data_IF_991595119234
#
_entry.id   IF_991595119234
#
_cell.length_a   1.000
_cell.length_b   1.000
_cell.length_c   1.000
_cell.angle_alpha   90.00
_cell.angle_beta   90.00
_cell.angle_gamma   90.00
#
_symmetry.space_group_name_H-M   'P 1'
#
loop_
_entity.id
_entity.type
_entity.pdbx_description
1 polymer ?
#
# COMPACT_ATOMS: atom_id res chain seq x y z
N UNK A 1 -3.44 -27.49 -11.35
CA UNK A 1 -4.28 -27.34 -10.35
C UNK A 1 -3.95 -27.50 -8.74
N UNK A 2 -4.55 -26.91 -8.16
CA UNK A 2 -4.12 -26.48 -6.51
C UNK A 2 -4.94 -27.15 -6.44
N UNK A 3 -4.51 -28.53 -4.82
CA UNK A 3 -5.72 -28.86 -3.91
C UNK A 3 -5.29 -29.50 -3.18
N UNK A 4 -5.91 -29.51 -2.02
CA UNK A 4 -5.65 -29.81 -0.55
C UNK A 4 -5.59 -31.52 -0.46
N UNK A 5 -4.59 -32.07 -0.34
CA UNK A 5 -4.88 -33.58 -0.39
C UNK A 5 -5.63 -34.34 0.88
N UNK A 6 -6.26 -33.11 1.75
CA UNK A 6 -7.21 -34.06 2.62
C UNK A 6 -8.79 -33.70 2.50
N UNK A 7 -9.07 -33.24 1.04
CA UNK A 7 -10.35 -33.15 0.82
C UNK A 7 -10.82 -33.15 -0.86
N UNK A 8 -9.61 -33.65 -1.49
CA UNK A 8 -9.67 -34.10 -3.03
C UNK A 8 -10.58 -32.59 -3.69
N UNK A 9 -10.42 -31.37 -3.01
CA UNK A 9 -11.07 -30.20 -3.37
C UNK A 9 -10.06 -29.47 -4.49
N UNK A 10 -10.63 -29.23 -5.78
CA UNK A 10 -9.19 -28.88 -6.75
C UNK A 10 -10.13 -27.18 -7.36
N UNK A 11 -9.13 -26.44 -7.21
CA UNK A 11 -9.66 -25.05 -7.91
C UNK A 11 -8.52 -25.21 -8.97
N UNK A 12 -9.26 -24.05 -10.24
CA UNK A 12 -8.43 -23.84 -11.14
C UNK A 12 -7.81 -22.14 -10.71
N UNK A 13 -9.20 -21.77 -9.81
CA UNK A 13 -8.65 -20.25 -9.77
C UNK A 13 -7.86 -20.25 -8.07
N UNK A 14 -7.18 -19.04 -8.24
CA UNK A 14 -6.29 -18.90 -6.68
C UNK A 14 -7.26 -18.23 -5.71
N UNK A 15 -8.14 -17.19 -6.02
CA UNK A 15 -9.11 -17.27 -5.01
C UNK A 15 -10.09 -17.92 -4.61
N UNK A 16 -10.53 -18.28 -5.11
CA UNK A 16 -11.38 -20.09 -4.89
C UNK A 16 -10.62 -20.64 -4.08
N UNK A 17 -9.77 -20.83 -4.47
CA UNK A 17 -8.34 -21.94 -3.51
C UNK A 17 -8.35 -20.94 -1.64
N UNK A 18 -8.37 -19.76 -2.04
CA UNK A 18 -8.42 -19.44 -0.53
C UNK A 18 -9.81 -19.69 0.26
N UNK A 19 -10.49 -19.56 -0.59
CA UNK A 19 -11.87 -19.47 -0.29
C UNK A 19 -12.22 -21.15 0.05
N UNK A 20 -11.58 -22.14 -0.02
CA UNK A 20 -12.15 -23.25 0.03
C UNK A 20 -12.04 -23.46 1.43
N UNK A 21 -13.60 -23.90 2.43
CA UNK A 21 -13.89 -24.19 3.89
C UNK A 21 -12.98 -24.81 4.55
N UNK A 22 -12.19 -25.20 5.48
CA UNK A 22 -11.80 -26.10 5.96
C UNK A 22 -12.63 -27.18 6.33
N UNK A 23 -12.01 -28.21 5.76
CA UNK A 23 -13.21 -29.94 5.66
C UNK A 23 -12.72 -30.80 7.10
N UNK A 24 -11.92 -30.05 7.99
CA UNK A 24 -11.82 -31.31 9.27
C UNK A 24 -12.21 -30.11 10.40
N UNK A 25 -12.60 -30.39 11.52
CA UNK A 25 -13.15 -29.75 12.76
C UNK A 25 -11.96 -30.66 13.54
N UNK A 26 -11.32 -29.99 14.85
CA UNK A 26 -10.03 -30.15 15.19
C UNK A 26 -10.23 -29.01 16.56
N UNK A 27 -9.16 -29.26 17.67
CA UNK A 27 -8.63 -28.52 18.38
C UNK A 27 -7.70 -27.76 17.77
N UNK A 28 -8.16 -26.46 18.27
CA UNK A 28 -6.77 -25.11 17.86
C UNK A 28 -5.47 -25.01 18.65
N UNK A 29 -4.67 -25.41 17.56
CA UNK A 29 -3.14 -25.57 17.80
C UNK A 29 -2.88 -24.08 17.96
N UNK A 30 -1.76 -23.58 18.89
CA UNK A 30 -0.63 -22.70 18.71
C UNK A 30 0.63 -22.62 18.20
N UNK A 31 0.99 -24.30 18.25
CA UNK A 31 2.27 -24.48 17.96
C UNK A 31 1.83 -24.40 16.29
N UNK A 32 3.28 -24.14 15.26
CA UNK A 32 2.87 -24.80 13.81
C UNK A 32 3.38 -25.82 13.78
N UNK A 33 2.44 -26.60 12.97
CA UNK A 33 2.82 -28.24 12.65
C UNK A 33 4.31 -28.04 11.96
N UNK A 34 4.67 -29.26 12.49
CA UNK A 34 6.05 -29.80 11.96
C UNK A 34 6.31 -30.50 10.95
N UNK A 35 5.80 -29.92 9.62
CA UNK A 35 5.72 -30.77 8.47
C UNK A 35 7.03 -31.60 8.41
N UNK A 36 7.07 -32.52 8.42
CA UNK A 36 8.09 -33.44 8.47
C UNK A 36 8.42 -33.67 6.38
N UNK A 37 9.47 -32.72 6.16
CA UNK A 37 9.81 -32.90 4.88
C UNK A 37 9.91 -34.38 4.23
N UNK A 38 9.17 -34.86 2.90
CA UNK A 38 9.75 -36.03 2.46
C UNK A 38 11.25 -35.44 1.19
N UNK A 39 11.71 -36.41 1.10
CA UNK A 39 12.84 -36.65 0.59
C UNK A 39 13.05 -35.89 -0.88
N UNK A 40 14.17 -35.82 -0.89
CA UNK A 40 14.27 -34.76 -2.71
C UNK A 40 14.02 -35.99 -3.69
N UNK A 41 13.20 -35.84 -4.62
CA UNK A 41 13.77 -36.80 -5.81
C UNK A 41 13.82 -35.98 -6.90
N UNK A 42 15.59 -36.19 -7.61
CA UNK A 42 15.75 -35.80 -8.80
C UNK A 42 15.28 -34.65 -9.69
N UNK A 43 15.68 -33.65 -10.52
CA UNK A 43 15.50 -32.88 -11.57
C UNK A 43 16.19 -33.78 -13.03
N UNK A 44 15.67 -34.21 -13.83
CA UNK A 44 16.24 -34.47 -15.13
C UNK A 44 16.20 -33.59 -16.24
N UNK A 45 16.46 -32.93 -17.21
CA UNK A 45 16.82 -31.82 -17.85
C UNK A 45 15.41 -31.80 -18.48
N UNK A 46 15.50 -30.49 -19.27
CA UNK A 46 14.83 -29.93 -20.17
C UNK A 46 15.22 -29.99 -21.55
N UNK A 47 14.27 -29.97 -22.47
CA UNK A 47 14.89 -29.87 -23.96
C UNK A 47 14.57 -28.17 -24.38
N UNK A 48 15.17 -27.53 -25.00
CA UNK A 48 14.80 -26.26 -25.77
C UNK A 48 14.23 -26.39 -27.34
N UNK A 49 13.58 -25.21 -27.86
CA UNK A 49 13.47 -25.29 -29.40
C UNK A 49 12.32 -26.02 -29.21
N UNK A 50 11.05 -24.46 -30.29
CA UNK A 50 11.41 -23.89 -31.52
C UNK A 50 10.56 -22.99 -31.83
N UNK A 51 10.45 -21.72 -32.89
CA UNK A 51 9.44 -20.49 -33.22
C UNK A 51 8.83 -20.78 -34.30
N UNK A 52 7.54 -20.59 -33.82
CA UNK A 52 6.57 -19.47 -34.89
C UNK A 52 6.36 -18.34 -35.31
N UNK A 53 5.59 -18.34 -36.23
CA UNK A 53 5.77 -16.52 -36.86
C UNK A 53 4.85 -15.37 -36.62
N UNK A 54 4.79 -14.48 -36.86
CA UNK A 54 4.20 -13.13 -37.25
C UNK A 54 3.33 -12.29 -36.39
N UNK A 55 4.29 -10.79 -36.21
CA UNK A 55 3.47 -9.82 -36.13
C UNK A 55 4.40 -8.52 -36.46
N UNK A 56 4.47 -8.37 -37.77
CA UNK A 56 5.62 -6.89 -38.13
C UNK A 56 4.96 -5.84 -37.46
N UNK A 57 5.67 -4.52 -37.08
CA UNK A 57 5.67 -3.75 -36.87
C UNK A 57 6.03 -3.21 -35.28
N UNK A 58 7.03 -3.72 -34.73
CA UNK A 58 7.74 -2.99 -33.48
C UNK A 58 9.26 -3.06 -33.28
N UNK A 59 9.46 -3.46 -34.30
CA UNK A 59 11.23 -3.81 -34.39
C UNK A 59 12.66 -2.63 -34.40
N UNK A 60 11.80 -1.59 -35.25
CA UNK A 60 12.74 -0.57 -34.92
C UNK A 60 13.27 0.11 -33.94
N UNK A 61 12.74 -0.08 -32.59
CA UNK A 61 13.14 0.52 -31.06
C UNK A 61 14.02 -0.25 -30.45
N UNK A 62 15.25 -0.12 -30.57
CA UNK A 62 16.14 -1.24 -29.36
C UNK A 62 15.33 -1.07 -28.04
N UNK A 63 15.07 -0.15 -27.81
CA UNK A 63 14.38 -0.48 -26.24
C UNK A 63 13.14 -0.84 -25.79
N UNK A 64 12.20 -0.74 -26.44
CA UNK A 64 10.80 -1.53 -26.75
C UNK A 64 11.19 -2.90 -26.84
N UNK A 65 12.16 -3.81 -27.92
CA UNK A 65 12.45 -4.98 -28.14
C UNK A 65 12.85 -5.42 -26.57
N UNK A 66 13.82 -4.99 -25.54
CA UNK A 66 13.94 -5.90 -24.40
C UNK A 66 12.67 -5.60 -23.31
N UNK A 67 11.37 -5.39 -23.61
CA UNK A 67 10.09 -5.23 -22.85
C UNK A 67 10.48 -3.97 -21.75
N UNK A 68 11.14 -3.02 -22.22
CA UNK A 68 10.93 -1.96 -21.25
C UNK A 68 10.31 -0.97 -21.86
N UNK A 69 9.39 -0.37 -21.03
CA UNK A 69 8.44 1.17 -21.77
C UNK A 69 9.13 1.81 -22.21
N UNK A 70 9.47 2.67 -23.37
CA UNK A 70 9.79 3.91 -24.30
C UNK A 70 8.96 4.91 -24.26
N UNK A 71 9.31 5.77 -24.06
CA UNK A 71 8.52 7.38 -24.14
C UNK A 71 7.53 8.08 -25.48
N UNK A 72 7.98 6.95 -26.58
CA UNK A 72 8.08 7.26 -27.54
C UNK A 72 6.91 6.26 -28.42
N UNK A 73 5.83 5.39 -27.68
CA UNK A 73 5.16 4.05 -27.90
C UNK A 73 4.02 3.99 -27.06
N UNK A 74 4.30 4.85 -25.86
CA UNK A 74 3.85 4.90 -24.64
C UNK A 74 2.51 5.43 -24.77
N UNK A 75 1.47 5.70 -25.47
CA UNK A 75 0.35 5.92 -25.01
C UNK A 75 -0.68 6.45 -26.04
N UNK A 76 -2.38 5.54 -26.38
CA UNK A 76 -3.30 6.40 -27.04
C UNK A 76 -3.84 7.28 -25.86
N UNK A 77 -4.37 8.60 -26.45
CA UNK A 77 -5.58 8.77 -26.32
C UNK A 77 -5.73 9.85 -27.49
N UNK A 78 -6.68 9.77 -28.11
CA UNK A 78 -7.62 10.02 -29.33
C UNK A 78 -8.07 11.78 -28.64
N UNK A 79 -7.64 13.00 -30.11
CA UNK A 79 -7.96 13.49 -30.32
C UNK A 79 -8.11 14.81 -29.17
N UNK A 80 -7.25 16.33 -29.10
CA UNK A 80 -7.16 17.54 -29.99
C UNK A 80 -8.45 18.25 -30.19
N UNK A 81 -8.57 19.49 -29.48
CA UNK A 81 -7.95 20.91 -30.42
C UNK A 81 -7.68 21.85 -29.22
N UNK A 82 -6.81 22.85 -30.09
CA UNK A 82 -5.85 23.85 -29.48
C UNK A 82 -6.54 25.11 -29.47
N UNK A 83 -5.98 26.12 -28.32
CA UNK A 83 -5.72 27.54 -28.88
C UNK A 83 -7.41 28.37 -28.81
N UNK A 84 -7.75 29.63 -27.51
CA UNK A 84 -6.81 30.50 -28.25
C UNK A 84 -6.84 31.65 -26.66
N UNK A 85 -6.15 32.55 -26.58
CA UNK A 85 -5.53 33.31 -25.65
C UNK A 85 -6.92 34.71 -25.51
N UNK A 86 -6.84 35.53 -24.04
CA UNK A 86 -6.88 36.52 -23.62
C UNK A 86 -8.47 37.35 -23.06
N UNK A 87 -8.71 37.06 -21.76
CA UNK A 87 -8.91 38.16 -21.05
C UNK A 87 -10.51 39.35 -21.22
N UNK A 88 -11.19 39.46 -20.19
CA UNK A 88 -11.84 39.57 -18.56
C UNK A 88 -12.99 39.87 -18.32
N UNK A 89 -13.25 39.04 -17.32
CA UNK A 89 -14.36 40.13 -16.36
C UNK A 89 -15.65 39.74 -17.18
N UNK A 90 -16.92 38.95 -16.52
CA UNK A 90 -18.33 39.16 -15.63
C UNK A 90 -18.12 38.63 -14.52
N UNK A 91 -18.57 38.86 -13.61
CA UNK A 91 -19.05 38.32 -12.03
C UNK A 91 -20.16 38.05 -12.76
N UNK A 92 -21.16 36.83 -12.22
CA UNK A 92 -22.28 36.40 -11.73
C UNK A 92 -22.47 35.48 -11.19
N UNK A 93 -23.01 35.39 -9.83
CA UNK A 93 -23.25 34.69 -8.77
C UNK A 93 -24.32 33.60 -9.26
N UNK A 94 -24.26 32.70 -8.92
CA UNK A 94 -25.44 31.34 -8.42
C UNK A 94 -24.75 30.34 -7.62
N UNK A 95 -25.08 30.35 -6.48
CA UNK A 95 -25.94 28.83 -5.70
C UNK A 95 -26.41 27.87 -6.46
N UNK A 96 -25.20 26.59 -5.62
CA UNK A 96 -25.51 25.63 -5.98
C UNK A 96 -25.01 24.89 -4.55
N UNK A 97 -25.38 24.76 -3.46
CA UNK A 97 -26.35 23.93 -3.05
C UNK A 97 -25.83 22.03 -2.91
N UNK A 98 -25.16 22.23 -1.72
CA UNK A 98 -24.53 20.67 -0.98
C UNK A 98 -25.03 19.47 -1.51
N UNK A 99 -23.65 18.72 -1.30
CA UNK A 99 -23.65 17.28 -1.48
C UNK A 99 -22.08 17.05 -0.67
N UNK A 100 -22.15 17.27 0.99
CA UNK A 100 -21.01 17.27 1.90
C UNK A 100 -21.44 15.59 2.27
N UNK A 101 -20.63 14.51 2.03
CA UNK A 101 -21.27 13.70 2.76
C UNK A 101 -21.18 13.60 4.31
N UNK A 102 -22.10 12.95 5.57
CA UNK A 102 -22.24 13.50 6.68
C UNK A 102 -20.99 13.21 7.57
N UNK A 103 -20.21 14.43 7.55
CA UNK A 103 -19.00 14.92 8.46
C UNK A 103 -19.70 14.04 9.57
N UNK A 104 -19.27 12.90 10.56
CA UNK A 104 -19.74 12.47 11.53
C UNK A 104 -18.77 13.72 12.63
N UNK A 105 -19.32 14.53 12.93
CA UNK A 105 -18.79 15.70 14.06
C UNK A 105 -19.07 14.48 15.23
N UNK A 106 -18.01 13.92 15.69
CA UNK A 106 -17.82 13.21 16.93
C UNK A 106 -17.97 14.47 17.93
N UNK A 107 -18.46 15.06 18.85
CA UNK A 107 -18.51 15.78 19.59
C UNK A 107 -17.18 15.21 20.75
N UNK A 108 -16.49 15.72 20.35
CA UNK A 108 -14.83 15.53 21.01
C UNK A 108 -14.92 16.11 21.98
N UNK A 109 -15.41 16.36 23.54
CA UNK A 109 -14.86 16.94 24.49
C UNK A 109 -13.75 17.53 24.30
N UNK A 110 -13.84 18.99 24.58
CA UNK A 110 -12.79 19.69 23.77
C UNK A 110 -11.62 19.38 25.18
N UNK A 111 -12.11 19.19 26.37
CA UNK A 111 -11.07 19.01 27.81
C UNK A 111 -10.95 18.07 27.95
N UNK A 112 -11.54 16.45 27.17
CA UNK A 112 -11.12 15.05 27.61
C UNK A 112 -9.53 15.00 27.57
N UNK A 113 -9.34 14.49 28.39
CA UNK A 113 -7.44 13.89 28.03
C UNK A 113 -7.89 12.44 26.92
N UNK A 114 -7.08 13.07 25.72
CA UNK A 114 -7.02 11.81 24.24
C UNK A 114 -5.49 11.20 24.24
N UNK A 115 -5.30 9.94 23.64
CA UNK A 115 -4.15 9.31 23.55
C UNK A 115 -3.99 9.65 22.01
N UNK A 116 -2.82 10.04 21.93
CA UNK A 116 -2.03 10.37 20.58
C UNK A 116 -1.68 8.98 19.56
N UNK A 117 -2.34 8.77 18.18
CA UNK A 117 -1.86 7.68 18.06
C UNK A 117 -0.89 7.95 16.75
N UNK A 118 -0.57 9.17 16.21
CA UNK A 118 0.45 9.41 15.71
C UNK A 118 1.90 8.96 16.22
N UNK A 119 2.40 8.40 14.68
CA UNK A 119 3.74 7.28 14.94
C UNK A 119 4.74 8.26 16.23
N UNK A 120 5.53 7.85 16.96
CA UNK A 120 6.61 8.48 17.82
C UNK A 120 6.22 9.88 18.74
N UNK A 121 4.49 10.10 18.79
CA UNK A 121 4.32 10.81 19.52
C UNK A 121 3.36 9.69 21.04
N UNK A 122 2.58 9.15 21.16
CA UNK A 122 2.00 8.53 21.86
C UNK A 122 2.05 9.16 23.21
N UNK A 123 1.62 11.04 22.96
CA UNK A 123 1.28 11.52 24.52
C UNK A 123 -0.43 11.76 24.69
N UNK A 124 -0.69 12.07 25.79
CA UNK A 124 -2.16 12.43 26.21
C UNK A 124 -2.07 14.18 25.65
N UNK A 125 -3.10 14.12 24.92
CA UNK A 125 -3.49 15.54 24.27
C UNK A 125 -4.52 16.10 24.50
N UNK A 126 -5.37 17.00 25.13
CA UNK A 126 -6.16 17.88 24.84
C UNK A 126 -6.90 18.75 24.00
N UNK A 127 -8.16 18.57 22.86
CA UNK A 127 -8.68 19.24 21.92
C UNK A 127 -8.37 20.47 21.87
N UNK A 128 -8.31 21.30 23.09
CA UNK A 128 -7.89 22.83 23.16
C UNK A 128 -6.62 23.50 23.05
N UNK A 129 -5.81 22.10 22.86
CA UNK A 129 -4.76 22.50 23.68
C UNK A 129 -3.37 22.01 22.02
N UNK A 130 -4.64 21.62 21.50
CA UNK A 130 -4.46 20.61 19.98
C UNK A 130 -4.13 22.10 18.73
N UNK A 131 -2.82 21.87 18.51
CA UNK A 131 -2.68 22.93 16.98
C UNK A 131 -1.40 22.35 16.30
N UNK A 132 -1.22 23.09 14.80
CA UNK A 132 -0.16 22.55 14.22
C UNK A 132 1.03 21.96 13.94
N UNK A 133 1.48 22.29 15.15
CA UNK A 133 2.90 22.36 15.91
C UNK A 133 2.90 21.54 17.21
N UNK A 134 1.60 20.92 17.54
CA UNK A 134 1.96 20.70 18.60
C UNK A 134 2.27 19.00 18.78
N UNK A 135 2.27 18.18 18.31
CA UNK A 135 2.27 16.99 17.88
C UNK A 135 3.50 16.89 16.57
N UNK A 136 4.38 16.36 17.66
CA UNK A 136 5.95 16.10 16.55
C UNK A 136 5.85 14.28 16.64
N UNK A 137 5.71 14.11 15.16
CA UNK A 137 5.64 12.23 14.84
C UNK A 137 5.99 12.23 13.52
N UNK A 138 6.29 10.59 13.12
CA UNK A 138 6.65 9.98 11.62
C UNK A 138 5.37 10.05 10.67
N UNK A 139 5.00 10.82 9.56
CA UNK A 139 4.15 10.50 8.69
C UNK A 139 3.70 9.64 7.86
N UNK A 140 4.92 8.89 7.93
CA UNK A 140 5.42 7.52 6.66
C UNK A 140 5.27 6.05 7.51
N UNK A 141 5.37 6.08 6.43
CA UNK A 141 5.33 4.31 7.44
C UNK A 141 6.33 3.36 7.68
N UNK A 142 6.74 2.70 8.60
CA UNK A 142 8.37 2.04 9.01
C UNK A 142 8.75 1.58 7.69
N UNK A 143 10.46 0.68 7.42
CA UNK A 143 10.93 0.65 6.45
C UNK A 143 11.46 -0.46 6.86
N UNK A 144 11.90 -1.71 6.53
CA UNK A 144 12.41 -2.24 6.93
C UNK A 144 13.19 -3.02 5.21
N UNK A 145 14.77 -2.67 5.10
CA UNK A 145 15.50 -2.97 4.36
C UNK A 145 16.70 -3.37 4.64
N UNK A 146 17.58 -4.25 3.77
CA UNK A 146 18.74 -4.84 4.37
C UNK A 146 19.48 -4.47 5.69
N UNK A 147 18.41 -5.46 6.70
CA UNK A 147 18.86 -5.36 8.23
C UNK A 147 18.68 -3.51 8.78
N UNK A 148 18.70 -2.89 7.89
CA UNK A 148 18.44 -1.48 7.99
C UNK A 148 16.68 -1.04 8.49
N UNK A 149 16.39 -0.29 9.68
CA UNK A 149 15.45 0.04 10.55
C UNK A 149 14.67 1.52 10.17
N UNK A 150 14.12 1.89 9.55
CA UNK A 150 14.15 3.35 9.59
C UNK A 150 12.20 3.93 8.87
N UNK A 151 12.10 5.13 8.80
CA UNK A 151 11.00 5.56 8.54
C UNK A 151 10.89 6.42 6.86
N UNK A 152 9.73 6.22 6.01
CA UNK A 152 9.84 6.54 4.74
C UNK A 152 9.30 7.99 4.73
N UNK A 153 9.43 8.82 5.90
CA UNK A 153 8.77 10.23 5.94
C UNK A 153 10.29 10.92 6.29
N UNK A 154 11.57 10.24 6.42
CA UNK A 154 13.12 10.75 7.02
C UNK A 154 13.65 9.66 6.50
N UNK A 155 14.81 9.80 6.06
CA UNK A 155 15.88 8.70 4.80
C UNK A 155 16.99 8.47 6.54
N UNK A 156 16.18 7.95 7.46
CA UNK A 156 17.00 7.55 8.83
C UNK A 156 17.26 6.46 9.18
N UNK A 157 17.84 5.93 9.02
CA UNK A 157 18.23 4.20 8.83
C UNK A 157 19.02 3.94 9.99
N UNK A 158 18.29 2.92 11.07
CA UNK A 158 19.19 2.08 11.78
C UNK A 158 19.65 1.06 11.96
N UNK A 159 20.51 0.47 12.57
CA UNK A 159 20.85 -1.28 12.34
C UNK A 159 20.51 -2.18 13.42
N UNK A 160 19.76 -1.04 14.82
CA UNK A 160 19.72 -1.63 16.04
C UNK A 160 17.85 -1.62 16.34
N UNK A 161 17.46 -2.19 16.72
CA UNK A 161 15.56 -1.99 17.05
C UNK A 161 15.36 -0.85 17.83
N UNK A 162 15.79 -0.84 19.14
CA UNK A 162 15.99 0.35 20.16
C UNK A 162 16.37 1.17 19.77
N UNK A 163 17.52 1.49 18.64
CA UNK A 163 17.80 2.96 18.01
C UNK A 163 16.68 3.34 17.18
N UNK A 164 15.55 1.95 16.65
CA UNK A 164 14.79 2.54 15.97
C UNK A 164 13.51 3.54 16.47
N UNK A 165 13.54 3.15 18.01
CA UNK A 165 12.44 3.66 18.43
C UNK A 165 12.43 4.88 19.38
N UNK A 166 14.30 4.77 18.88
CA UNK A 166 14.54 6.50 19.71
C UNK A 166 14.61 7.33 18.58
N UNK A 167 14.43 7.07 16.97
CA UNK A 167 14.56 7.94 15.95
C UNK A 167 13.77 9.16 16.12
N UNK A 168 14.29 10.57 16.55
CA UNK A 168 13.14 11.41 16.28
C UNK A 168 12.29 11.74 15.29
N UNK A 169 10.96 12.38 16.31
CA UNK A 169 9.94 12.63 14.81
C UNK A 169 10.73 13.71 13.65
N UNK A 170 10.13 13.60 12.72
CA UNK A 170 10.21 14.19 11.53
C UNK A 170 9.77 15.63 11.22
N UNK A 171 8.34 15.46 11.81
CA UNK A 171 7.52 16.51 10.93
C UNK A 171 6.54 16.74 12.51
N UNK A 172 6.18 17.67 12.52
CA UNK A 172 4.84 18.67 13.28
C UNK A 172 3.68 18.50 12.70
N UNK A 173 2.46 18.43 13.16
CA UNK A 173 1.44 18.24 13.32
C UNK A 173 0.37 18.48 14.28
N UNK A 174 -1.32 18.28 14.02
CA UNK A 174 -1.99 17.98 14.99
C UNK A 174 -1.88 16.36 15.52
N UNK A 175 -1.90 16.50 16.61
CA UNK A 175 -2.69 15.19 17.64
C UNK A 175 -3.43 14.63 16.96
N UNK A 176 -3.51 13.61 16.80
CA UNK A 176 -4.39 12.73 16.27
C UNK A 176 -4.84 11.71 17.24
N UNK A 177 -6.30 11.31 17.72
CA UNK A 177 -7.09 10.52 18.89
C UNK A 177 -7.02 9.60 17.98
N UNK A 178 -7.59 9.41 16.61
CA UNK A 178 -8.27 8.38 15.43
C UNK A 178 -6.97 7.27 15.92
N UNK A 179 -7.25 6.23 15.96
CA UNK A 179 -6.70 4.67 15.57
C UNK A 179 -6.41 4.81 14.43
N UNK A 180 -5.62 5.57 13.89
CA UNK A 180 -5.78 5.76 11.83
C UNK A 180 -4.63 4.40 11.37
N UNK A 181 -5.90 3.61 10.67
CA UNK A 181 -5.96 2.96 9.76
C UNK A 181 -4.24 2.80 8.70
N UNK A 182 -3.46 1.27 9.79
CA UNK A 182 -2.91 0.79 8.51
C UNK A 182 -3.20 1.07 7.21
N UNK A 183 -2.77 1.58 6.22
CA UNK A 183 -2.41 1.26 4.75
C UNK A 183 -1.49 1.03 3.73
#
# INVERSE_FOLDING_TARGET
MKEWSCCKQRSHDFSLFLEIPGCKTGKHTTEKPVLAKPAPKYPVAAPTSSPDANAASKDSCSRCRQGFFCSDHGSQPKEQIRQTLNTPVQAEEEKIESLAPPIKTVVIDINQPQVCNNKGCGKTFKERDNHETACSYHPGPPVFHDRLKGWKCCDVHVNEFDEFMEIPPCTKGWHSSSPNQAV
#
